data_IF_473474717828
#
_entry.id   IF_473474717828
#
_cell.length_a   1.000
_cell.length_b   1.000
_cell.length_c   1.000
_cell.angle_alpha   90.00
_cell.angle_beta   90.00
_cell.angle_gamma   90.00
#
_symmetry.space_group_name_H-M   'P 1'
#
loop_
_entity.id
_entity.type
_entity.pdbx_description
1 polymer ?
#
# COMPACT_ATOMS: atom_id res chain seq x y z
N UNK A 1 -8.89 -2.37 18.04
CA UNK A 1 -8.35 -2.24 16.33
C UNK A 1 -7.53 -3.88 16.17
N UNK A 2 -8.11 -4.24 14.95
CA UNK A 2 -7.03 -5.55 14.66
C UNK A 2 -5.73 -5.49 13.41
N UNK A 3 -5.10 -5.40 14.59
CA UNK A 3 -3.58 -5.48 13.43
C UNK A 3 -3.61 -6.29 12.82
N UNK A 4 -3.45 -5.92 11.28
CA UNK A 4 -3.75 -6.51 9.69
C UNK A 4 -2.18 -6.50 9.80
N UNK A 5 -1.54 -7.58 10.55
CA UNK A 5 0.05 -8.47 9.95
C UNK A 5 -0.19 -9.03 8.91
N UNK A 6 0.11 -8.24 7.77
CA UNK A 6 0.55 -8.89 6.24
C UNK A 6 1.99 -9.43 6.68
N UNK A 7 1.86 -10.42 7.01
CA UNK A 7 3.70 -11.35 6.48
C UNK A 7 3.59 -11.67 5.39
N UNK A 8 3.97 -10.51 4.95
CA UNK A 8 5.01 -10.85 3.54
C UNK A 8 6.34 -11.16 3.80
N UNK A 9 7.24 -11.90 2.83
CA UNK A 9 8.63 -12.01 3.09
C UNK A 9 9.25 -11.03 3.12
N UNK A 10 9.60 -10.37 3.73
CA UNK A 10 10.96 -9.07 3.13
C UNK A 10 11.48 -9.27 1.67
N UNK A 11 12.00 -10.45 1.72
CA UNK A 11 12.34 -10.55 0.24
C UNK A 11 11.46 -10.36 -1.00
N UNK A 12 10.33 -10.66 -0.59
CA UNK A 12 9.09 -10.82 -1.77
C UNK A 12 8.38 -9.18 -1.66
N UNK A 13 9.04 -7.88 -0.38
CA UNK A 13 8.15 -6.83 -0.35
C UNK A 13 9.00 -6.34 0.47
N UNK A 14 10.25 -5.64 -0.07
CA UNK A 14 11.62 -4.94 0.54
C UNK A 14 10.71 -3.48 0.90
N UNK A 15 10.04 -2.91 0.42
CA UNK A 15 9.37 -1.76 0.10
C UNK A 15 8.23 -1.48 1.31
N UNK A 16 7.40 -2.61 1.70
CA UNK A 16 6.30 -2.88 2.21
C UNK A 16 4.94 -2.25 1.76
N UNK A 17 4.68 -2.49 0.17
CA UNK A 17 3.62 -1.78 -0.99
C UNK A 17 2.66 -2.08 -0.53
N UNK A 18 1.96 -3.41 -0.15
CA UNK A 18 0.59 -3.71 0.50
C UNK A 18 0.64 -3.31 1.80
N UNK A 19 1.31 -3.06 2.38
CA UNK A 19 1.20 -2.62 4.02
C UNK A 19 0.76 -1.07 3.66
N UNK A 20 1.60 -0.10 2.94
CA UNK A 20 1.20 0.90 2.71
C UNK A 20 -0.10 1.15 1.88
N UNK A 21 -0.32 0.72 1.00
CA UNK A 21 -1.67 0.72 0.32
C UNK A 21 -2.86 0.20 1.18
N UNK A 22 -2.58 -0.60 2.37
CA UNK A 22 -3.41 -0.71 3.40
C UNK A 22 -3.52 0.28 4.24
N UNK A 23 -2.74 0.77 4.45
CA UNK A 23 -2.48 2.35 5.58
C UNK A 23 -3.44 3.16 4.69
N UNK A 24 -3.04 3.99 3.18
CA UNK A 24 -3.70 5.05 2.72
C UNK A 24 -5.28 4.80 2.63
N UNK A 25 -5.62 3.50 2.73
CA UNK A 25 -6.95 2.95 2.53
C UNK A 25 -7.85 3.26 3.83
N UNK A 26 -7.28 3.29 5.01
CA UNK A 26 -7.82 3.38 6.16
C UNK A 26 -7.20 4.86 6.68
N UNK A 27 -6.79 5.58 5.72
CA UNK A 27 -6.59 7.50 5.70
C UNK A 27 -7.69 8.52 5.08
N UNK A 28 -8.33 7.38 3.98
CA UNK A 28 -9.10 7.84 2.62
C UNK A 28 -10.06 9.06 3.22
N UNK A 29 -10.13 9.91 4.33
CA UNK A 29 -10.48 11.30 4.39
C UNK A 29 -9.23 12.20 4.32
N UNK A 30 -8.23 11.80 5.08
CA UNK A 30 -6.83 12.45 4.63
C UNK A 30 -6.34 12.24 3.17
N UNK A 31 -6.59 10.99 2.57
CA UNK A 31 -5.93 10.78 1.58
C UNK A 31 -6.78 10.61 0.70
N UNK A 32 -7.67 11.21 -0.17
CA UNK A 32 -8.69 10.47 -1.19
C UNK A 32 -8.01 9.65 -2.27
N UNK A 33 -8.86 8.52 -2.33
CA UNK A 33 -8.57 7.83 -3.42
C UNK A 33 -7.96 8.18 -4.68
N UNK A 34 -8.24 9.18 -5.32
CA UNK A 34 -8.36 10.20 -6.90
C UNK A 34 -6.53 11.01 -6.14
N UNK A 35 -6.08 11.11 -5.14
CA UNK A 35 -4.71 12.23 -4.47
C UNK A 35 -3.96 11.19 -5.63
N UNK A 36 -2.98 12.01 -6.21
CA UNK A 36 -2.05 11.32 -6.48
C UNK A 36 -1.15 10.33 -6.13
N UNK A 37 -0.93 10.51 -4.77
CA UNK A 37 -0.52 9.44 -3.62
C UNK A 37 -1.39 8.25 -3.30
N UNK A 38 -2.49 7.73 -3.66
CA UNK A 38 -3.21 7.10 -3.25
C UNK A 38 -2.48 6.38 -5.03
N UNK A 39 -2.94 6.78 -6.12
CA UNK A 39 -3.05 6.19 -7.46
C UNK A 39 -1.60 6.06 -7.90
N UNK A 40 -0.65 6.56 -7.11
CA UNK A 40 0.77 6.19 -7.55
C UNK A 40 1.29 4.69 -6.82
N UNK A 41 0.95 4.74 -5.65
CA UNK A 41 1.16 3.28 -4.19
C UNK A 41 0.53 2.35 -4.87
N UNK A 42 -1.02 2.37 -5.62
CA UNK A 42 -1.89 1.44 -6.42
C UNK A 42 -0.70 1.02 -7.61
N UNK A 43 -0.32 2.23 -8.36
CA UNK A 43 0.63 1.48 -9.50
C UNK A 43 1.92 0.84 -9.32
N UNK A 44 2.63 1.27 -8.06
CA UNK A 44 3.50 0.41 -7.15
C UNK A 44 3.19 -1.13 -7.20
N UNK A 45 2.20 -1.19 -6.43
CA UNK A 45 1.28 -2.83 -6.05
C UNK A 45 1.27 -3.11 -7.18
N UNK A 46 0.67 -2.65 -8.48
CA UNK A 46 0.73 -3.68 -9.55
C UNK A 46 1.63 -4.06 -10.08
N UNK A 47 2.81 -2.74 -10.41
CA UNK A 47 4.06 -3.04 -11.26
C UNK A 47 4.98 -4.17 -10.34
N UNK A 48 4.53 -5.30 -10.60
CA UNK A 48 5.61 -6.32 -10.23
C UNK A 48 6.27 -7.05 -11.23
N UNK A 49 6.63 -6.06 -12.65
CA UNK A 49 7.44 -6.40 -13.55
C UNK A 49 8.19 -5.21 -13.75
N UNK A 50 9.50 -5.01 -12.89
CA UNK A 50 10.51 -4.00 -13.18
C UNK A 50 11.68 -4.76 -12.00
#
# INVERSE_FOLDING_TARGET
MRQVTCSLDPAMDPYGIPQAVIMLDNMSEEVPKVSPLYLFSLKLLLNKDK
#
